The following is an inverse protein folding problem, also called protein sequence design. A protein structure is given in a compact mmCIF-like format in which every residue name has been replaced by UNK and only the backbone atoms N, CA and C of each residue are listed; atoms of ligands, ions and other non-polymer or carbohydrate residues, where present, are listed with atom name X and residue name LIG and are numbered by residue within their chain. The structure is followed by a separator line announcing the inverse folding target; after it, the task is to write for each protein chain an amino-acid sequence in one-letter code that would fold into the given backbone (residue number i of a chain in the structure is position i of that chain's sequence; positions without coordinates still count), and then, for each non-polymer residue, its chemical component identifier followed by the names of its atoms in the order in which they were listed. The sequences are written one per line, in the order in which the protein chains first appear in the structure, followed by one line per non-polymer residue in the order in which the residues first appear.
data_IF_360492260255
#
_entry.id   IF_360492260255
#
_cell.length_a   1.000
_cell.length_b   1.000
_cell.length_c   1.000
_cell.angle_alpha   90.00
_cell.angle_beta   90.00
_cell.angle_gamma   90.00
#
_symmetry.space_group_name_H-M   'P 1'
#
loop_
_entity.id
_entity.type
_entity.pdbx_description
1 polymer ?
#
# COMPACT_ATOMS: atom_id res chain seq x y z
N UNK A 1 -41.16 -1.72 -3.64
CA UNK A 1 -40.63 -0.92 -3.40
C UNK A 1 -38.99 -1.76 -4.15
N UNK A 2 -38.73 -0.66 -5.07
CA UNK A 2 -37.39 -0.94 -5.90
C UNK A 2 -36.18 -0.83 -4.85
N UNK A 3 -35.90 -1.52 -3.84
CA UNK A 3 -34.79 -0.95 -3.60
C UNK A 3 -33.22 -0.13 -3.97
N UNK A 4 -33.19 0.79 -4.36
CA UNK A 4 -32.10 1.47 -5.30
C UNK A 4 -30.59 1.34 -4.23
N UNK A 5 -29.61 0.27 -4.92
CA UNK A 5 -29.06 -0.21 -4.29
C UNK A 5 -27.64 1.37 -3.81
N UNK A 6 -27.15 1.71 -2.67
CA UNK A 6 -26.50 2.90 -2.35
C UNK A 6 -25.10 3.03 -2.97
N UNK A 7 -24.95 1.75 -3.35
CA UNK A 7 -23.17 1.82 -3.85
C UNK A 7 -23.65 1.29 -5.62
N UNK A 8 -23.08 2.06 -6.36
CA UNK A 8 -22.98 1.72 -7.81
C UNK A 8 -21.94 0.59 -8.09
N UNK A 9 -21.59 -0.36 -7.96
CA UNK A 9 -20.63 -1.20 -8.10
C UNK A 9 -20.96 -1.62 -9.69
N UNK A 10 -19.92 -1.66 -10.34
CA UNK A 10 -19.83 -2.01 -12.00
C UNK A 10 -19.18 -3.42 -11.87
N UNK A 11 -19.91 -4.05 -13.47
CA UNK A 11 -18.96 -5.19 -13.79
C UNK A 11 -17.93 -5.59 -13.48
N UNK A 12 -17.83 -6.32 -13.15
CA UNK A 12 -15.67 -6.99 -13.11
C UNK A 12 -14.95 -6.43 -12.21
N UNK A 13 -16.54 -6.06 -10.97
CA UNK A 13 -15.23 -5.70 -10.27
C UNK A 13 -15.39 -6.74 -8.81
N UNK A 14 -14.22 -6.98 -7.97
CA UNK A 14 -13.90 -7.81 -6.69
C UNK A 14 -14.19 -7.51 -5.73
N UNK A 15 -15.54 -7.89 -4.88
CA UNK A 15 -15.93 -8.32 -3.78
C UNK A 15 -15.00 -9.12 -2.73
N UNK A 16 -14.07 -8.32 -2.06
CA UNK A 16 -13.95 -9.50 -1.02
C UNK A 16 -14.89 -9.51 0.45
N UNK A 17 -15.56 -10.15 0.91
CA UNK A 17 -16.81 -10.52 1.84
C UNK A 17 -16.70 -11.76 1.90
N UNK A 18 -16.48 -12.06 3.32
CA UNK A 18 -17.01 -13.11 3.89
C UNK A 18 -15.61 -14.47 3.98
N UNK A 19 -14.54 -13.46 3.47
CA UNK A 19 -13.09 -14.30 3.09
C UNK A 19 -13.49 -14.33 2.06
N UNK A 20 -13.98 -14.63 1.32
CA UNK A 20 -14.35 -14.57 -0.14
C UNK A 20 -14.11 -13.81 -1.22
N UNK A 21 -13.65 -14.26 -2.29
CA UNK A 21 -13.05 -12.84 -3.30
C UNK A 21 -14.37 -13.77 -4.51
N UNK A 22 -15.30 -12.29 -4.28
CA UNK A 22 -16.72 -12.31 -5.67
C UNK A 22 -16.43 -11.31 -6.83
N UNK A 23 -16.60 -11.66 -7.96
CA UNK A 23 -16.26 -11.31 -9.18
C UNK A 23 -18.46 -10.29 -8.94
N UNK A 24 -18.35 -9.32 -9.45
CA UNK A 24 -19.55 -9.04 -9.94
C UNK A 24 -19.91 -9.25 -11.44
N UNK A 25 -20.90 -10.76 -12.12
CA UNK A 25 -21.10 -11.14 -13.25
C UNK A 25 -21.73 -10.03 -13.72
N UNK A 26 -23.44 -9.49 -13.29
CA UNK A 26 -24.35 -8.58 -13.60
C UNK A 26 -24.89 -8.22 -12.40
N UNK A 27 -25.30 -6.84 -12.87
CA UNK A 27 -26.46 -5.80 -11.70
C UNK A 27 -27.85 -6.64 -12.13
N UNK A 28 -28.58 -6.72 -11.27
CA UNK A 28 -29.79 -7.12 -11.51
C UNK A 28 -30.56 -6.00 -10.64
N UNK A 29 -31.86 -5.92 -11.28
CA UNK A 29 -32.84 -4.91 -10.38
C UNK A 29 -32.85 -4.87 -8.70
N UNK A 30 -32.53 -6.20 -8.29
CA UNK A 30 -32.93 -6.73 -6.40
C UNK A 30 -31.14 -6.66 -5.97
N UNK A 31 -30.63 -6.79 -6.30
CA UNK A 31 -28.93 -6.95 -6.19
C UNK A 31 -27.95 -7.05 -7.23
N UNK A 32 -27.09 -8.03 -6.62
CA UNK A 32 -25.72 -8.32 -7.79
C UNK A 32 -25.46 -9.78 -8.06
N UNK A 33 -25.24 -10.77 -9.04
CA UNK A 33 -24.68 -11.57 -9.36
C UNK A 33 -23.20 -11.74 -9.09
N UNK A 34 -23.06 -12.72 -8.93
CA UNK A 34 -21.45 -12.62 -8.54
C UNK A 34 -21.08 -14.13 -8.92
N UNK A 35 -19.70 -13.93 -8.95
CA UNK A 35 -19.02 -15.35 -9.28
C UNK A 35 -17.80 -15.57 -8.17
N UNK A 36 -18.07 -16.48 -6.93
CA UNK A 36 -16.72 -16.65 -6.68
C UNK A 36 -15.47 -17.24 -7.17
N UNK A 37 -14.69 -16.14 -7.26
CA UNK A 37 -13.09 -16.93 -7.55
C UNK A 37 -12.27 -18.21 -7.47
N UNK A 38 -12.48 -18.69 -5.89
CA UNK A 38 -11.95 -19.86 -5.44
C UNK A 38 -12.60 -21.12 -6.14
N UNK A 39 -13.89 -20.60 -5.65
CA UNK A 39 -14.92 -22.31 -5.95
C UNK A 39 -15.31 -22.34 -7.98
N UNK A 40 -15.44 -20.68 -8.15
CA UNK A 40 -15.82 -20.98 -9.88
C UNK A 40 -17.66 -20.64 -9.33
N UNK A 41 -18.31 -20.86 -8.05
CA UNK A 41 -19.96 -20.80 -7.88
C UNK A 41 -19.81 -19.74 -8.17
N UNK A 42 -21.77 -19.40 -8.90
CA UNK A 42 -22.08 -18.34 -9.15
C UNK A 42 -23.42 -18.26 -8.23
N UNK A 43 -23.76 -17.31 -7.78
CA UNK A 43 -24.87 -16.78 -6.52
C UNK A 43 -25.52 -15.13 -6.38
N UNK A 44 -26.53 -15.57 -6.55
CA UNK A 44 -26.50 -13.88 -6.06
C UNK A 44 -26.64 -13.09 -4.52
N UNK A 45 -26.01 -11.96 -4.62
CA UNK A 45 -26.13 -10.87 -3.25
C UNK A 45 -27.15 -9.94 -3.59
N UNK A 46 -27.95 -10.01 -2.64
CA UNK A 46 -29.18 -8.81 -2.77
C UNK A 46 -27.79 -7.27 -2.24
N UNK A 47 -28.48 -6.39 -2.48
CA UNK A 47 -28.35 -5.05 -2.80
C UNK A 47 -28.01 -4.90 -1.07
N UNK A 48 -29.12 -4.77 -0.12
CA UNK A 48 -29.15 -4.38 1.01
C UNK A 48 -27.74 -5.42 1.81
N UNK A 49 -27.38 -6.38 1.53
CA UNK A 49 -26.39 -7.20 2.07
C UNK A 49 -25.03 -6.01 1.96
N UNK A 50 -24.97 -6.02 0.49
CA UNK A 50 -23.61 -5.31 0.19
C UNK A 50 -23.33 -4.26 0.46
N UNK A 51 -24.46 -3.26 0.40
CA UNK A 51 -24.72 -2.29 1.40
C UNK A 51 -24.34 -2.10 2.51
N UNK A 52 -24.79 -2.78 3.38
CA UNK A 52 -24.40 -2.91 5.07
C UNK A 52 -23.25 -3.27 5.57
N UNK A 53 -22.39 -4.47 4.28
CA UNK A 53 -21.00 -4.78 5.15
C UNK A 53 -20.08 -3.96 4.52
N UNK A 54 -20.35 -3.21 3.40
CA UNK A 54 -19.46 -1.37 3.14
C UNK A 54 -19.84 -0.78 3.82
N UNK A 55 -21.14 -0.53 4.63
CA UNK A 55 -20.84 0.90 5.78
C UNK A 55 -20.77 -0.01 6.94
N UNK A 56 -20.46 -1.16 7.10
CA UNK A 56 -19.58 -2.02 8.34
C UNK A 56 -18.37 -2.09 8.31
N UNK A 57 -17.50 -1.69 6.84
CA UNK A 57 -15.88 -2.25 6.33
C UNK A 57 -15.67 -3.24 6.52
N UNK A 58 -16.49 -4.69 6.32
CA UNK A 58 -16.75 -6.08 6.48
C UNK A 58 -16.86 -6.46 5.03
N UNK A 59 -16.91 -5.32 3.94
CA UNK A 59 -16.15 -5.51 2.45
C UNK A 59 -15.32 -4.77 2.06
N UNK A 60 -14.28 -5.36 1.27
CA UNK A 60 -13.26 -4.53 -0.12
C UNK A 60 -13.76 -4.54 -0.98
N UNK A 61 -13.91 -3.32 -1.57
CA UNK A 61 -14.63 -3.27 -3.10
C UNK A 61 -13.36 -3.13 -4.23
N UNK A 62 -12.72 -3.60 -4.90
CA UNK A 62 -11.81 -3.67 -6.05
C UNK A 62 -12.38 -3.37 -7.33
N UNK A 63 -12.23 -2.27 -7.89
CA UNK A 63 -12.75 -2.35 -9.23
C UNK A 63 -11.95 -2.74 -10.25
N UNK A 64 -12.66 -2.87 -11.48
CA UNK A 64 -11.49 -3.55 -12.60
C UNK A 64 -10.51 -3.06 -13.03
N UNK A 65 -10.17 -1.73 -13.38
CA UNK A 65 -9.24 -0.79 -13.21
C UNK A 65 -8.38 -0.89 -12.50
N UNK A 66 -8.88 -1.09 -10.62
CA UNK A 66 -7.46 -0.62 -9.48
C UNK A 66 -6.97 -2.42 -9.72
N UNK A 67 -7.10 -3.58 -10.49
CA UNK A 67 -7.26 -4.87 -10.45
C UNK A 67 -6.58 -4.60 -11.42
N UNK A 68 -6.65 -4.16 -12.93
CA UNK A 68 -5.76 -4.02 -14.04
C UNK A 68 -4.55 -3.44 -13.78
N UNK A 69 -4.78 -2.17 -12.66
CA UNK A 69 -3.27 -1.56 -12.65
C UNK A 69 -2.73 -2.15 -11.30
N UNK A 70 -3.26 -3.18 -10.78
CA UNK A 70 -2.12 -3.48 -9.73
C UNK A 70 -1.89 -5.57 -10.38
N UNK A 71 -2.25 -5.91 -11.54
CA UNK A 71 -1.85 -6.70 -12.61
C UNK A 71 -0.35 -6.31 -12.92
N UNK A 72 -0.56 -5.06 -13.51
CA UNK A 72 0.66 -4.42 -14.26
C UNK A 72 1.83 -4.04 -13.41
N UNK A 73 1.76 -3.41 -11.85
CA UNK A 73 2.36 -3.25 -10.83
C UNK A 73 2.81 -4.00 -10.77
N UNK A 74 2.32 -5.37 -10.73
CA UNK A 74 3.19 -6.75 -10.15
C UNK A 74 3.85 -7.45 -11.45
N UNK A 75 3.28 -7.00 -12.39
CA UNK A 75 4.53 -7.53 -13.53
C UNK A 75 5.42 -6.90 -13.96
N UNK A 76 5.62 -5.32 -13.94
CA UNK A 76 6.43 -4.76 -13.29
C UNK A 76 7.61 -4.67 -12.27
N UNK A 77 7.03 -4.94 -11.30
CA UNK A 77 7.82 -5.91 -9.95
C UNK A 77 7.98 -6.84 -9.77
N UNK A 78 8.43 -7.91 -10.96
CA UNK A 78 8.34 -9.48 -10.66
C UNK A 78 7.43 -9.89 -9.92
N UNK A 79 6.44 -9.80 -9.91
CA UNK A 79 5.58 -10.79 -8.64
C UNK A 79 5.72 -10.06 -7.09
N UNK A 80 6.49 -8.53 -6.75
CA UNK A 80 6.80 -8.43 -5.54
C UNK A 80 5.81 -7.33 -5.31
N UNK A 81 4.96 -7.44 -4.34
CA UNK A 81 3.93 -6.24 -3.75
C UNK A 81 4.36 -5.74 -2.31
N UNK A 82 4.92 -6.55 -1.34
CA UNK A 82 5.50 -6.26 -0.39
C UNK A 82 6.95 -6.33 0.10
N UNK A 83 7.66 -5.16 0.92
CA UNK A 83 8.97 -5.28 1.49
C UNK A 83 9.42 -6.40 1.33
N UNK A 84 8.73 -7.22 2.16
CA UNK A 84 8.70 -8.70 3.16
C UNK A 84 9.33 -9.73 2.14
N UNK A 85 8.62 -9.64 0.78
CA UNK A 85 9.10 -10.83 -0.16
C UNK A 85 10.62 -10.55 -0.79
N UNK A 86 11.15 -9.67 -0.48
CA UNK A 86 12.57 -9.66 -0.39
C UNK A 86 13.15 -10.56 0.34
N UNK A 87 14.87 -10.85 -0.01
CA UNK A 87 15.64 -11.24 0.72
C UNK A 87 15.72 -10.55 2.02
N UNK A 88 16.39 -10.88 2.99
CA UNK A 88 16.71 -9.80 4.20
C UNK A 88 17.50 -8.93 3.81
N UNK A 89 18.64 -8.96 3.41
CA UNK A 89 19.42 -7.92 2.86
C UNK A 89 18.89 -7.09 2.25
N UNK A 90 18.38 -7.50 1.37
CA UNK A 90 17.63 -6.36 0.44
C UNK A 90 16.38 -5.16 0.79
N UNK A 91 15.93 -6.05 2.18
CA UNK A 91 14.87 -5.57 3.30
C UNK A 91 15.60 -4.63 3.58
N UNK A 92 16.94 -5.08 4.15
CA UNK A 92 17.50 -3.88 5.25
C UNK A 92 18.23 -2.66 4.54
N UNK A 93 18.00 -2.84 3.38
CA UNK A 93 18.81 -2.00 2.16
C UNK A 93 17.77 -0.82 2.39
N UNK A 94 16.35 -1.58 1.50
CA UNK A 94 15.02 -0.86 1.40
C UNK A 94 14.63 -0.07 2.74
N UNK A 95 15.09 -0.61 4.02
CA UNK A 95 14.74 0.40 5.09
C UNK A 95 15.27 1.13 5.25
N UNK A 96 16.72 1.18 5.11
CA UNK A 96 17.71 2.04 5.47
C UNK A 96 17.80 3.22 4.49
N UNK A 97 17.17 3.13 3.31
CA UNK A 97 17.07 4.16 2.48
C UNK A 97 15.83 4.94 2.65
N UNK A 98 14.72 4.35 3.20
CA UNK A 98 13.36 4.89 3.48
C UNK A 98 13.74 5.84 4.84
N UNK A 99 14.59 5.17 5.75
CA UNK A 99 15.15 5.82 7.25
C UNK A 99 15.70 7.35 6.35
N UNK A 100 16.54 7.46 5.57
CA UNK A 100 16.97 8.52 4.98
C UNK A 100 15.69 9.64 4.16
N UNK A 101 15.12 8.95 3.56
CA UNK A 101 14.39 9.86 2.94
C UNK A 101 12.97 10.63 4.11
N UNK A 102 12.55 9.42 4.53
CA UNK A 102 11.90 9.99 6.03
C UNK A 102 12.55 11.55 6.98
N UNK A 103 13.84 11.05 7.49
CA UNK A 103 14.63 11.77 7.81
C UNK A 103 14.65 13.30 6.80
N UNK A 104 14.76 13.19 5.54
CA UNK A 104 14.32 14.46 4.70
C UNK A 104 13.15 15.33 4.44
N UNK A 105 11.89 14.34 4.37
CA UNK A 105 10.69 14.69 4.76
C UNK A 105 10.81 15.76 6.14
N UNK A 106 11.01 14.88 6.87
CA UNK A 106 10.74 15.64 8.43
C UNK A 106 11.63 17.21 8.78
N UNK A 107 13.15 16.98 8.36
CA UNK A 107 13.40 18.19 8.22
C UNK A 107 13.26 19.14 7.39
N UNK A 108 12.38 18.93 6.72
CA UNK A 108 11.96 19.58 5.57
C UNK A 108 10.56 20.30 6.41
N UNK A 109 9.61 19.68 6.57
CA UNK A 109 8.71 20.09 7.34
C UNK A 109 9.36 21.23 8.56
N UNK A 110 10.10 20.40 9.22
CA UNK A 110 10.78 21.61 10.14
C UNK A 110 11.67 23.05 9.39
N UNK A 111 11.56 23.52 8.10
CA UNK A 111 11.90 24.09 7.41
C UNK A 111 13.60 24.26 7.04
N UNK A 112 14.20 22.98 7.21
CA UNK A 112 15.17 22.71 6.83
C UNK A 112 16.04 22.79 5.14
N UNK A 113 16.20 23.59 4.87
CA UNK A 113 16.77 23.56 3.50
C UNK A 113 17.54 22.64 2.75
N UNK A 114 17.02 21.49 2.64
CA UNK A 114 17.68 20.40 1.46
C UNK A 114 17.65 20.67 0.60
N UNK A 115 18.99 21.56 -0.12
CA UNK A 115 19.21 20.96 -1.76
C UNK A 115 20.54 19.93 -1.91
N UNK A 116 20.16 19.91 -3.37
CA UNK A 116 21.27 19.11 -3.54
C UNK A 116 23.22 19.92 -3.09
N UNK A 117 22.86 20.64 -3.62
CA UNK A 117 24.49 21.83 -2.68
C UNK A 117 24.72 21.51 -1.28
N UNK A 118 23.23 21.64 -0.51
CA UNK A 118 23.44 21.21 0.88
C UNK A 118 24.18 20.19 1.15
N UNK A 119 23.93 19.05 0.66
CA UNK A 119 23.84 17.91 0.63
C UNK A 119 25.24 17.38 0.04
N UNK A 120 25.70 17.94 -0.75
CA UNK A 120 26.77 17.55 -1.55
C UNK A 120 28.25 17.63 -1.36
N UNK A 121 28.41 17.85 0.39
CA UNK A 121 29.56 17.86 1.10
C UNK A 121 29.43 17.40 2.44
N UNK A 122 30.17 16.89 2.72
CA UNK A 122 30.31 16.89 4.38
C UNK A 122 30.15 17.81 5.20
N UNK A 123 28.87 18.50 4.99
CA UNK A 123 28.39 19.85 5.11
C UNK A 123 27.66 19.55 6.80
N UNK A 124 27.18 20.38 7.19
CA UNK A 124 25.87 20.31 8.50
C UNK A 124 24.45 19.72 8.39
N UNK A 125 24.13 19.88 6.77
CA UNK A 125 22.81 19.08 6.66
C UNK A 125 22.60 17.92 6.61
N UNK A 126 24.00 17.63 5.82
CA UNK A 126 24.17 15.98 5.58
C UNK A 126 24.17 14.99 6.82
N UNK A 127 24.61 15.61 7.89
CA UNK A 127 25.35 15.16 9.26
C UNK A 127 23.84 15.26 10.00
N UNK A 128 22.95 16.61 9.89
CA UNK A 128 21.61 16.75 10.29
C UNK A 128 20.69 15.27 9.69
N UNK A 129 20.57 15.08 8.44
CA UNK A 129 19.68 14.03 7.66
C UNK A 129 20.75 12.49 8.59
N UNK A 130 21.41 12.61 8.64
CA UNK A 130 21.98 11.24 9.06
C UNK A 130 22.06 10.92 10.59
N UNK A 131 21.65 12.06 11.05
CA UNK A 131 21.24 11.85 12.54
C UNK A 131 19.87 11.47 12.66
N UNK A 132 18.95 12.21 12.21
CA UNK A 132 17.73 11.94 11.82
C UNK A 132 17.49 10.35 11.58
N UNK A 133 18.31 10.15 10.61
CA UNK A 133 18.02 9.05 9.72
C UNK A 133 18.12 7.79 11.17
N UNK A 134 19.28 8.04 11.93
CA UNK A 134 19.56 7.06 12.76
C UNK A 134 18.82 7.07 14.33
N UNK A 135 17.79 7.99 14.30
CA UNK A 135 16.93 8.15 15.41
C UNK A 135 15.67 7.37 14.86
N UNK A 136 15.21 7.44 13.23
CA UNK A 136 14.20 7.11 12.74
C UNK A 136 14.51 5.35 12.51
N UNK A 137 15.72 5.06 12.51
CA UNK A 137 16.21 3.66 12.28
C UNK A 137 16.87 3.41 12.90
N UNK A 138 17.25 3.01 13.93
CA UNK A 138 18.93 2.77 15.33
C UNK A 138 18.97 1.27 14.46
N UNK A 139 20.57 1.02 13.89
CA UNK A 139 20.97 0.30 13.91
C UNK A 139 21.43 -0.04 12.10
N UNK A 140 21.19 0.66 11.14
CA UNK A 140 21.79 0.80 9.90
C UNK A 140 22.96 1.73 9.65
N UNK A 141 23.76 2.18 11.45
CA UNK A 141 25.28 2.63 11.00
C UNK A 141 25.21 3.66 10.03
N UNK A 142 24.06 4.48 10.06
CA UNK A 142 24.13 6.17 9.11
C UNK A 142 25.39 6.51 9.22
N UNK A 143 25.98 6.96 10.70
CA UNK A 143 27.16 8.04 10.87
C UNK A 143 28.43 7.40 10.94
N UNK A 144 28.79 6.09 10.18
CA UNK A 144 29.63 5.01 10.70
C UNK A 144 30.21 5.20 11.92
N UNK A 145 30.10 3.92 12.82
CA UNK A 145 30.61 3.86 14.07
C UNK A 145 31.75 4.68 13.93
N UNK A 146 31.64 5.33 15.46
CA UNK A 146 33.26 6.21 15.85
C UNK A 146 33.87 5.03 15.86
N UNK A 147 35.32 5.61 15.08
CA UNK A 147 36.39 4.33 15.00
C UNK A 147 36.88 4.77 16.59
N UNK A 148 37.07 3.79 17.07
CA UNK A 148 38.05 3.84 18.27
C UNK A 148 38.09 4.29 19.46
N UNK A 149 37.02 4.32 20.43
CA UNK A 149 37.99 4.58 21.87
C UNK A 149 39.39 3.21 22.41
N UNK A 150 40.05 3.91 21.92
CA UNK A 150 41.10 2.79 23.41
C UNK A 150 40.62 3.29 24.82
#
# INVERSE_FOLDING_TARGET
MTTQPLYNIPKGSILKLDGRELMVSVREESGYAVRCLDSGECFNLTAERVDDAIRARDCELIKPADAEKRYALLEYTGGIERVEQFPEETQRIVQGRLALVLAQDALREEGEKLTQRFMDKTGKHRRLVLERADEIAPGFNFLRTRRGGK
#
